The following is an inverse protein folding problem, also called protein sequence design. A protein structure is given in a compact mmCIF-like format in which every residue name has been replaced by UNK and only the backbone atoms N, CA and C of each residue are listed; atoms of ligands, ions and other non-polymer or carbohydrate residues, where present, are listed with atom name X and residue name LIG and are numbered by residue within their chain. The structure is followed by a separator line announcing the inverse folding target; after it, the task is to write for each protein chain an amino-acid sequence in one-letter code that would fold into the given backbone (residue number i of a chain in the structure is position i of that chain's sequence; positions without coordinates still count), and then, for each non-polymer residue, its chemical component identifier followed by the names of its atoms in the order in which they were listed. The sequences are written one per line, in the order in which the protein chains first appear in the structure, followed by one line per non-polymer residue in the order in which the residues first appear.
data_IF_496164984866
#
_entry.id   IF_496164984866
#
_cell.length_a   1.000
_cell.length_b   1.000
_cell.length_c   1.000
_cell.angle_alpha   90.00
_cell.angle_beta   90.00
_cell.angle_gamma   90.00
#
_symmetry.space_group_name_H-M   'P 1'
#
loop_
_entity.id
_entity.type
_entity.pdbx_description
1 polymer ?
#
# COMPACT_ATOMS: atom_id res chain seq x y z
N UNK A 1 3.94 -1.89 -20.22
CA UNK A 1 3.27 -1.67 -19.05
C UNK A 1 3.82 -1.78 -17.26
N UNK A 2 3.86 -1.05 -16.87
CA UNK A 2 4.21 -1.13 -15.86
C UNK A 2 2.75 -1.37 -14.41
N UNK A 3 2.92 -2.35 -13.80
CA UNK A 3 1.83 -2.22 -12.58
C UNK A 3 2.29 -2.06 -11.11
N UNK A 4 1.61 -1.46 -10.72
CA UNK A 4 1.96 -0.11 -9.58
C UNK A 4 0.67 -0.12 -8.60
N UNK A 5 1.35 -1.28 -7.50
CA UNK A 5 0.56 -1.66 -6.39
C UNK A 5 0.37 -0.01 -5.50
N UNK A 6 -0.70 0.85 -5.52
CA UNK A 6 -0.77 1.65 -4.34
C UNK A 6 -2.04 1.34 -3.18
N UNK A 7 -1.20 0.99 -2.28
CA UNK A 7 -1.91 0.79 -1.01
C UNK A 7 -2.14 1.80 0.16
N UNK A 8 -3.01 2.01 0.90
CA UNK A 8 -3.08 2.65 2.14
C UNK A 8 -3.19 1.47 3.51
N UNK A 9 -2.51 1.64 4.26
CA UNK A 9 -1.97 0.71 5.62
C UNK A 9 -1.95 1.38 7.10
N UNK A 10 -2.53 0.85 7.83
CA UNK A 10 -2.76 0.87 9.28
C UNK A 10 -1.65 0.36 10.17
N UNK A 11 -1.60 -0.34 10.95
CA UNK A 11 -0.76 -1.09 12.02
C UNK A 11 -0.93 -2.60 11.53
N UNK A 12 -1.41 -3.44 10.63
CA UNK A 12 -1.24 -4.71 10.39
C UNK A 12 -0.84 -4.30 8.70
N UNK A 13 0.93 -4.15 8.53
CA UNK A 13 1.33 -4.31 6.93
C UNK A 13 1.23 -5.63 6.29
N UNK A 14 1.19 -6.95 7.01
CA UNK A 14 0.67 -8.03 6.47
C UNK A 14 -0.34 -7.87 5.57
N UNK A 15 -1.23 -6.88 5.35
CA UNK A 15 -2.00 -6.51 3.93
C UNK A 15 -1.42 -6.74 2.94
N UNK A 16 -0.16 -5.99 2.76
CA UNK A 16 0.59 -5.84 1.44
C UNK A 16 1.04 -7.15 1.06
N UNK A 17 1.59 -7.97 1.64
CA UNK A 17 2.00 -9.75 1.36
C UNK A 17 0.82 -10.51 1.11
N UNK A 18 -0.53 -10.07 1.81
CA UNK A 18 -1.53 -10.52 1.00
C UNK A 18 -2.02 -10.48 -0.08
N UNK A 19 -2.15 -9.31 -0.66
CA UNK A 19 -2.52 -8.36 -1.55
C UNK A 19 -1.55 -8.86 -2.60
N UNK A 20 0.11 -8.98 -2.38
CA UNK A 20 0.85 -9.44 -3.76
C UNK A 20 0.77 -10.97 -3.99
N UNK A 21 0.47 -11.24 -2.48
CA UNK A 21 0.36 -13.18 -2.94
C UNK A 21 -1.38 -13.44 -3.81
N UNK A 22 -2.56 -12.58 -3.40
CA UNK A 22 -3.67 -12.51 -4.27
C UNK A 22 -3.42 -12.03 -5.61
N UNK A 23 -2.62 -10.94 -5.71
CA UNK A 23 -2.19 -10.47 -7.34
C UNK A 23 -1.42 -11.99 -8.36
N UNK A 24 -0.35 -12.54 -7.56
CA UNK A 24 0.18 -13.24 -8.06
C UNK A 24 -0.48 -14.96 -8.32
N UNK A 25 -1.17 -15.17 -7.57
CA UNK A 25 -1.89 -15.89 -7.51
C UNK A 25 -3.13 -15.54 -9.11
N UNK A 26 -3.35 -14.93 -9.66
CA UNK A 26 -4.09 -14.39 -10.56
C UNK A 26 -3.08 -14.32 -11.57
N UNK A 27 -1.75 -14.56 -11.81
CA UNK A 27 -0.42 -14.37 -12.54
C UNK A 27 -0.42 -13.36 -13.05
N UNK A 28 -0.69 -12.04 -12.10
CA UNK A 28 0.04 -10.58 -12.78
C UNK A 28 0.55 -9.98 -11.57
N UNK A 29 1.72 -9.62 -12.45
CA UNK A 29 2.70 -8.62 -12.05
C UNK A 29 2.50 -7.47 -11.34
N UNK A 30 3.38 -7.37 -10.32
CA UNK A 30 3.86 -5.85 -9.33
C UNK A 30 4.83 -5.35 -10.13
N UNK A 31 5.02 -4.45 -10.31
CA UNK A 31 6.34 -3.67 -10.31
C UNK A 31 6.89 -2.84 -9.60
N UNK A 32 6.12 -2.43 -8.54
CA UNK A 32 6.01 -1.37 -8.08
C UNK A 32 5.25 -1.32 -6.73
N UNK A 33 5.85 -0.82 -5.30
CA UNK A 33 4.34 -0.73 -4.25
C UNK A 33 4.71 0.41 -3.56
N UNK A 34 3.62 1.34 -3.27
CA UNK A 34 3.57 2.60 -2.69
C UNK A 34 2.72 2.13 -1.93
N UNK A 35 2.57 2.95 -0.57
CA UNK A 35 1.91 2.77 0.88
C UNK A 35 2.03 4.16 1.32
N UNK A 36 0.71 4.38 1.68
CA UNK A 36 0.33 5.22 2.10
C UNK A 36 -0.39 4.99 3.54
N UNK A 37 0.29 5.65 4.20
CA UNK A 37 0.18 5.13 6.22
C UNK A 37 0.44 6.94 7.12
N UNK A 38 0.15 6.58 8.23
CA UNK A 38 0.95 7.40 9.26
C UNK A 38 2.68 6.90 10.09
N UNK A 39 2.60 8.03 10.98
CA UNK A 39 4.17 7.43 11.21
C UNK A 39 3.97 6.10 11.75
N UNK A 40 3.26 5.60 12.54
CA UNK A 40 3.39 4.16 13.65
C UNK A 40 3.17 3.20 12.54
N UNK A 41 2.41 3.29 11.39
CA UNK A 41 1.95 2.38 10.34
C UNK A 41 3.48 2.03 9.58
N UNK A 42 4.28 3.18 9.21
CA UNK A 42 5.82 3.36 8.33
C UNK A 42 6.93 2.35 9.34
N UNK A 43 6.53 2.64 11.01
CA UNK A 43 6.94 2.12 11.44
C UNK A 43 7.51 0.42 11.79
N UNK A 44 5.85 -0.04 11.55
CA UNK A 44 5.15 -1.31 10.88
C UNK A 44 6.13 -1.97 10.39
N UNK A 45 5.68 -1.01 8.52
CA UNK A 45 6.13 -1.54 7.40
C UNK A 45 7.28 -1.76 7.53
N UNK A 46 8.09 -1.32 8.26
CA UNK A 46 9.62 -0.98 7.95
C UNK A 46 10.29 -2.00 9.28
N UNK A 47 9.57 -2.36 10.13
CA UNK A 47 10.29 -3.48 10.96
C UNK A 47 9.48 -5.12 10.49
N UNK A 48 8.21 -5.20 9.75
CA UNK A 48 7.80 -6.08 10.36
C UNK A 48 7.83 -6.63 8.37
N UNK A 49 7.98 -5.85 7.42
CA UNK A 49 8.23 -5.71 6.19
C UNK A 49 9.46 -6.20 5.32
N UNK A 50 9.82 -4.73 5.65
CA UNK A 50 11.25 -4.51 5.45
C UNK A 50 12.93 -4.09 5.79
N UNK A 51 12.34 -4.89 6.88
CA UNK A 51 13.97 -5.35 7.83
C UNK A 51 14.99 -6.16 6.82
N UNK A 52 16.00 -5.86 6.64
CA UNK A 52 16.81 -6.89 5.60
C UNK A 52 16.88 -8.31 6.51
N UNK A 53 16.57 -8.41 7.37
CA UNK A 53 16.83 -9.76 7.85
C UNK A 53 16.03 -10.68 8.19
N UNK A 54 14.30 -10.19 8.70
CA UNK A 54 13.85 -11.20 8.76
C UNK A 54 12.02 -10.50 7.97
N UNK A 55 12.47 -9.10 7.45
CA UNK A 55 11.07 -8.65 7.19
C UNK A 55 10.08 -9.54 5.94
N UNK A 56 8.83 -9.84 6.31
CA UNK A 56 8.22 -10.78 5.40
C UNK A 56 7.84 -10.68 4.33
N UNK A 57 7.80 -9.56 3.59
CA UNK A 57 7.76 -9.09 2.36
C UNK A 57 9.14 -9.83 1.48
N UNK A 58 10.61 -10.10 2.03
CA UNK A 58 11.52 -10.42 1.69
C UNK A 58 11.47 -12.14 1.96
N UNK A 59 10.92 -12.70 2.69
CA UNK A 59 10.25 -14.29 2.78
C UNK A 59 9.02 -14.42 1.50
N UNK A 60 8.29 -13.65 1.47
CA UNK A 60 7.16 -13.56 0.21
C UNK A 60 8.16 -13.92 -1.10
N UNK A 61 9.02 -12.84 -1.35
CA UNK A 61 10.39 -13.39 -2.54
C UNK A 61 10.49 -14.42 -2.62
N UNK A 62 11.02 -15.02 -1.46
CA UNK A 62 12.26 -15.74 -1.55
C UNK A 62 11.35 -16.97 -1.36
N UNK A 63 10.54 -17.42 -0.88
CA UNK A 63 8.87 -18.65 -0.98
C UNK A 63 8.85 -18.69 -2.37
N UNK A 64 8.43 -17.16 -3.36
CA UNK A 64 8.00 -18.10 -4.42
C UNK A 64 9.05 -17.54 -5.41
N UNK A 65 9.84 -17.80 -5.19
CA UNK A 65 11.46 -17.46 -6.20
C UNK A 65 11.04 -16.14 -7.25
N UNK A 66 10.76 -14.70 -6.27
CA UNK A 66 10.67 -13.39 -7.03
C UNK A 66 11.79 -13.04 -7.01
N UNK A 67 12.38 -12.75 -8.63
CA UNK A 67 13.71 -11.33 -8.39
C UNK A 67 13.66 -10.18 -7.11
N UNK A 68 14.26 -10.24 -6.30
CA UNK A 68 13.91 -9.01 -5.30
C UNK A 68 14.21 -7.33 -6.09
N UNK A 69 14.44 -7.69 -7.37
CA UNK A 69 14.88 -6.66 -8.02
C UNK A 69 14.39 -6.22 -9.13
N UNK A 70 12.64 -7.08 -8.98
CA UNK A 70 11.60 -7.24 -10.36
C UNK A 70 10.19 -6.37 -9.45
N UNK A 71 10.29 -6.08 -8.32
CA UNK A 71 9.56 -5.36 -7.49
C UNK A 71 10.20 -4.20 -7.07
N UNK A 72 9.91 -2.66 -7.18
CA UNK A 72 10.61 -1.70 -6.56
C UNK A 72 9.32 -1.71 -5.25
N UNK A 73 9.75 -1.95 -4.12
CA UNK A 73 9.71 -1.25 -2.93
C UNK A 73 10.86 -1.50 -1.65
N UNK A 74 10.90 -0.46 -1.19
CA UNK A 74 12.05 0.07 -0.04
C UNK A 74 11.03 0.88 0.58
N UNK A 75 11.76 1.94 1.72
CA UNK A 75 11.73 3.06 2.90
C UNK A 75 10.84 4.20 1.88
N UNK A 76 11.32 4.62 0.54
CA UNK A 76 11.29 5.58 0.09
C UNK A 76 10.14 5.68 -0.60
N UNK A 77 9.30 4.12 -0.65
CA UNK A 77 7.86 3.98 -1.42
C UNK A 77 7.34 3.58 -0.22
N UNK A 78 7.10 4.26 0.85
CA UNK A 78 6.21 4.03 2.27
C UNK A 78 5.91 5.66 2.42
N UNK A 79 5.00 6.52 1.99
CA UNK A 79 4.44 7.57 2.16
C UNK A 79 3.66 8.03 3.37
N UNK A 80 4.62 8.80 4.06
CA UNK A 80 3.75 9.22 5.43
C UNK A 80 2.57 10.35 4.94
N UNK A 81 1.63 10.43 5.96
CA UNK A 81 1.08 11.42 6.16
C UNK A 81 1.46 12.69 6.85
N UNK A 82 1.76 13.82 6.52
CA UNK A 82 2.07 14.86 7.12
C UNK A 82 1.54 16.16 7.23
N UNK A 83 1.59 17.00 8.68
CA UNK A 83 0.52 17.85 8.86
C UNK A 83 1.50 19.22 8.34
N UNK A 84 1.03 20.51 8.07
CA UNK A 84 0.86 21.76 7.24
C UNK A 84 2.62 22.23 7.66
N UNK A 85 3.25 21.45 8.61
CA UNK A 85 4.56 22.00 9.12
C UNK A 85 5.76 21.05 8.61
N UNK A 86 5.03 19.71 7.58
CA UNK A 86 6.04 18.73 7.04
C UNK A 86 6.42 17.88 8.07
N UNK A 87 5.86 17.58 9.42
CA UNK A 87 5.70 16.72 10.35
C UNK A 87 5.00 15.33 10.35
N UNK A 88 5.50 14.22 10.25
CA UNK A 88 4.61 12.86 10.17
C UNK A 88 3.65 13.10 11.24
N UNK A 89 2.24 12.65 11.48
CA UNK A 89 1.39 12.78 12.06
C UNK A 89 1.12 10.70 12.51
N UNK A 90 0.67 10.89 13.82
CA UNK A 90 0.93 9.07 14.51
C UNK A 90 -0.22 8.52 13.93
N UNK A 91 -1.36 9.21 14.19
CA UNK A 91 -3.01 8.46 13.69
C UNK A 91 -3.33 9.63 13.01
N UNK A 92 -5.01 9.25 12.56
CA UNK A 92 -5.63 10.17 11.97
C UNK A 92 -7.57 9.87 13.22
N UNK A 93 -7.19 10.79 13.65
CA UNK A 93 -7.76 11.13 14.79
C UNK A 93 -8.99 12.15 14.51
N UNK A 94 -9.09 13.45 13.40
CA UNK A 94 -9.69 14.29 13.29
C UNK A 94 -9.97 14.17 12.09
N UNK A 95 -10.38 15.37 11.63
CA UNK A 95 -11.03 16.17 10.13
C UNK A 95 -9.74 16.51 9.24
N UNK A 96 -9.63 17.25 10.24
CA UNK A 96 -8.10 18.16 9.66
C UNK A 96 -6.99 16.90 9.05
N UNK A 97 -6.70 16.03 10.20
CA UNK A 97 -5.60 14.58 9.85
C UNK A 97 -6.58 14.03 8.67
N UNK A 98 -7.33 14.11 8.37
CA UNK A 98 -8.50 13.02 7.11
C UNK A 98 -8.09 13.87 6.06
N UNK A 99 -8.72 15.41 6.41
CA UNK A 99 -8.48 15.79 4.74
C UNK A 99 -6.83 15.69 4.43
N UNK A 100 -5.98 15.96 5.07
CA UNK A 100 -4.12 15.60 4.78
C UNK A 100 -3.86 14.24 4.23
N UNK A 101 -4.73 12.96 4.67
CA UNK A 101 -4.97 11.90 4.18
C UNK A 101 -5.36 11.55 2.60
N UNK A 102 -6.63 12.38 2.55
CA UNK A 102 -7.43 12.83 1.05
C UNK A 102 -6.43 13.32 0.34
N UNK A 103 -5.84 14.22 0.53
CA UNK A 103 -4.49 15.34 -0.43
C UNK A 103 -4.13 14.27 -0.80
N UNK A 104 -3.02 13.50 0.38
CA UNK A 104 -1.68 12.51 0.19
C UNK A 104 -2.60 11.22 -1.10
N UNK A 105 -3.83 11.15 -0.68
CA UNK A 105 -4.28 10.34 -1.82
C UNK A 105 -4.07 10.17 -3.60
N UNK A 106 -4.94 11.80 -3.00
CA UNK A 106 -4.99 12.21 -4.73
C UNK A 106 -3.98 12.70 -4.87
N UNK A 107 -2.80 13.31 -4.74
CA UNK A 107 -1.97 13.58 -5.05
C UNK A 107 -0.97 12.25 -5.95
N UNK A 108 -0.76 11.37 -4.84
CA UNK A 108 0.27 10.00 -5.63
C UNK A 108 -1.02 9.26 -6.46
N UNK A 109 -2.13 9.30 -6.35
CA UNK A 109 -2.69 8.54 -7.54
C UNK A 109 -3.14 9.77 -8.78
N UNK A 110 -3.30 10.82 -9.15
CA UNK A 110 -2.76 11.55 -9.60
C UNK A 110 -1.32 11.46 -10.58
N UNK A 111 -0.36 11.34 -9.64
CA UNK A 111 0.93 11.17 -9.77
C UNK A 111 0.99 9.83 -10.99
N UNK A 112 0.49 8.56 -10.75
CA UNK A 112 0.76 7.02 -10.94
C UNK A 112 -0.19 7.07 -12.47
N UNK A 113 -1.22 7.79 -11.84
CA UNK A 113 -2.09 7.68 -13.24
C UNK A 113 -1.98 8.44 -14.68
N UNK A 114 -0.88 9.46 -14.25
CA UNK A 114 -0.90 10.50 -15.02
C UNK A 114 0.32 10.21 -16.65
N UNK A 115 1.03 8.19 -16.19
CA UNK A 115 1.54 8.15 -17.19
C UNK A 115 0.88 6.75 -17.60
N UNK A 116 0.55 7.06 -19.08
CA UNK A 116 -0.69 5.81 -19.73
C UNK A 116 0.23 4.52 -19.68
N UNK A 117 1.92 4.59 -19.72
CA UNK A 117 2.41 3.14 -19.56
C UNK A 117 2.59 2.37 -18.13
N UNK A 118 1.48 3.17 -17.27
CA UNK A 118 1.09 2.45 -16.32
C UNK A 118 -0.19 1.59 -15.90
N UNK A 119 -0.63 0.64 -15.23
CA UNK A 119 -1.91 0.15 -14.28
C UNK A 119 -1.22 0.76 -12.87
N UNK A 120 -2.55 1.15 -12.23
CA UNK A 120 -2.34 1.51 -10.80
C UNK A 120 -3.55 0.40 -10.32
N UNK A 121 -2.62 -0.20 -9.39
CA UNK A 121 -3.83 -1.57 -8.59
C UNK A 121 -3.96 -1.00 -7.26
N UNK A 122 -5.34 -0.39 -7.03
CA UNK A 122 -5.45 0.50 -5.74
C UNK A 122 -5.93 -0.67 -4.65
N UNK A 123 -4.86 -1.07 -3.22
CA UNK A 123 -5.01 -1.66 -2.25
C UNK A 123 -5.75 -0.78 -1.39
N UNK A 124 -7.54 -1.31 -1.43
CA UNK A 124 -8.14 -0.38 0.43
C UNK A 124 -8.54 -1.41 1.05
N UNK A 125 -7.78 -2.41 1.66
CA UNK A 125 -8.21 -3.49 2.71
C UNK A 125 -7.73 -3.28 3.87
N UNK A 126 -6.52 -1.84 4.39
CA UNK A 126 -6.06 -1.37 5.26
C UNK A 126 -6.13 0.01 6.15
N UNK A 127 -5.77 -0.18 7.42
CA UNK A 127 -6.14 1.09 8.35
C UNK A 127 -7.29 1.49 8.30
N UNK A 128 -7.47 2.52 9.11
CA UNK A 128 -8.67 2.80 9.38
C UNK A 128 -9.65 3.23 8.26
N UNK A 129 -10.91 3.14 8.65
CA UNK A 129 -12.08 3.37 7.22
C UNK A 129 -11.95 4.15 6.19
N UNK A 130 -11.61 4.94 6.78
CA UNK A 130 -11.33 6.75 6.38
C UNK A 130 -10.54 6.80 5.03
N UNK A 131 -9.03 5.78 5.72
CA UNK A 131 -8.07 5.53 4.71
C UNK A 131 -8.49 5.00 3.53
N UNK A 132 -9.39 3.83 3.80
CA UNK A 132 -9.81 2.84 2.64
C UNK A 132 -11.01 4.05 1.84
N UNK A 133 -11.47 4.45 2.05
CA UNK A 133 -13.06 5.28 1.50
C UNK A 133 -12.13 6.83 0.79
N UNK A 134 -10.60 7.30 1.56
CA UNK A 134 -9.65 8.42 0.65
C UNK A 134 -9.50 7.72 -0.60
N UNK A 135 -8.92 6.41 -1.00
CA UNK A 135 -7.93 6.34 -1.67
C UNK A 135 -8.90 5.33 -2.57
N UNK A 136 -10.08 5.03 -2.31
CA UNK A 136 -11.35 4.66 -3.05
C UNK A 136 -11.57 5.63 -3.79
N UNK A 137 -12.06 6.96 -3.12
CA UNK A 137 -12.33 8.30 -3.87
C UNK A 137 -11.86 8.86 -5.22
N UNK A 138 -10.12 8.98 -4.40
CA UNK A 138 -9.05 9.21 -5.36
C UNK A 138 -9.27 8.36 -6.90
N UNK A 139 -9.51 6.59 -6.63
CA UNK A 139 -9.06 5.92 -7.85
C UNK A 139 -10.37 6.21 -8.88
N UNK A 140 -11.71 6.50 -7.99
CA UNK A 140 -13.10 7.19 -8.73
C UNK A 140 -12.86 8.02 -9.45
N UNK A 141 -12.27 9.23 -8.78
CA UNK A 141 -11.68 10.27 -9.80
C UNK A 141 -10.49 9.96 -10.98
N UNK A 142 -9.88 9.50 -11.05
CA UNK A 142 -8.75 9.11 -11.61
C UNK A 142 -8.18 8.10 -12.18
N UNK A 143 -8.94 7.10 -11.85
CA UNK A 143 -8.42 5.60 -11.94
C UNK A 143 -8.92 5.30 -13.49
N UNK A 144 -8.26 4.82 -14.49
CA UNK A 144 -8.51 4.56 -15.91
C UNK A 144 -8.55 2.74 -16.28
N UNK A 145 -9.33 2.25 -17.54
CA UNK A 145 -9.61 1.68 -18.01
C UNK A 145 -8.84 0.24 -17.61
N UNK A 146 -7.36 0.50 -17.71
CA UNK A 146 -6.36 -0.31 -17.19
C UNK A 146 -6.13 -0.76 -15.73
N UNK A 147 -6.47 0.21 -14.64
CA UNK A 147 -6.91 0.25 -13.42
C UNK A 147 -7.70 -0.68 -12.74
N UNK A 148 -7.21 -1.01 -11.57
CA UNK A 148 -8.12 -2.36 -10.69
C UNK A 148 -8.03 -1.82 -9.26
N UNK A 149 -9.06 -1.66 -8.14
CA UNK A 149 -9.45 -1.51 -7.19
C UNK A 149 -9.32 -3.18 -6.21
N UNK A 150 -8.70 -3.47 -5.45
CA UNK A 150 -8.20 -4.40 -5.10
C UNK A 150 -9.14 -4.22 -3.51
N UNK A 151 -9.56 -5.34 -2.84
CA UNK A 151 -9.88 -5.32 -1.27
C UNK A 151 -9.73 -6.81 -1.09
N UNK A 152 -9.12 -7.34 -0.87
CA UNK A 152 -8.36 -8.62 -0.77
C UNK A 152 -8.95 -8.98 1.42
N UNK A 153 -9.80 -9.94 1.34
CA UNK A 153 -10.19 -10.41 2.10
C UNK A 153 -9.52 -12.05 2.56
N UNK A 154 -8.80 -12.36 3.81
CA UNK A 154 -8.24 -13.42 4.41
C UNK A 154 -9.13 -13.70 5.36
N UNK A 155 -9.50 -15.22 5.37
CA UNK A 155 -10.10 -16.13 5.94
C UNK A 155 -9.56 -15.51 7.85
N UNK A 156 -9.99 -15.63 8.81
CA UNK A 156 -9.91 -15.37 10.25
C UNK A 156 -8.90 -15.83 10.93
N UNK A 157 -8.54 -16.86 10.29
CA UNK A 157 -7.19 -17.95 10.86
C UNK A 157 -6.13 -17.28 10.39
N UNK A 158 -5.87 -15.98 9.61
CA UNK A 158 -4.78 -15.25 8.64
C UNK A 158 -5.09 -13.88 9.42
N UNK A 159 -5.52 -13.04 9.88
CA UNK A 159 -6.29 -11.67 9.81
C UNK A 159 -5.11 -11.03 10.87
N UNK A 160 -4.53 -11.74 11.85
CA UNK A 160 -3.83 -11.52 13.08
C UNK A 160 -2.58 -12.27 13.01
N UNK A 161 -2.26 -13.45 12.00
CA UNK A 161 -1.18 -14.27 11.98
C UNK A 161 0.43 -13.16 11.85
N UNK A 162 1.11 -12.84 12.59
CA UNK A 162 2.45 -12.04 12.27
C UNK A 162 3.13 -13.12 11.38
N UNK A 163 2.68 -14.59 11.08
CA UNK A 163 3.96 -15.30 10.70
C UNK A 163 3.40 -15.29 9.15
N UNK A 164 2.46 -14.24 8.92
CA UNK A 164 1.66 -14.45 7.15
C UNK A 164 2.71 -12.53 6.53
#
# INVERSE_FOLDING_TARGET
MKNILLAVVGLSPQVITETLFAIHQQRRRVDAVHVITTRQGKEKINADLLSPRDGRYYQYLKEYNINPASIDFGFDNVHTIRNHNGIEIDDITDEEENEWLLKKCMELTFRFTNDQNTSVFFSIAGGRKTMSACLMLAAQLYGRHQDRVYHVLVSSEFESNRDF
#
